data_IF_181118321929
#
_entry.id   IF_181118321929
#
_cell.length_a   1.000
_cell.length_b   1.000
_cell.length_c   1.000
_cell.angle_alpha   90.00
_cell.angle_beta   90.00
_cell.angle_gamma   90.00
#
_symmetry.space_group_name_H-M   'P 1'
#
loop_
_entity.id
_entity.type
_entity.pdbx_description
1 polymer ?
#
# COMPACT_ATOMS: atom_id res chain seq x y z
N UNK A 1 5.19 -8.54 -16.16
CA UNK A 1 4.16 -8.47 -15.29
C UNK A 1 3.30 -8.91 -16.38
N UNK A 2 2.16 -10.12 -15.79
CA UNK A 2 1.11 -10.34 -16.38
C UNK A 2 -0.33 -10.00 -16.06
N UNK A 3 -1.13 -9.59 -17.04
CA UNK A 3 -2.54 -9.23 -16.46
C UNK A 3 -3.32 -10.34 -16.98
N UNK A 4 -4.75 -10.19 -16.25
CA UNK A 4 -5.98 -10.84 -16.54
C UNK A 4 -6.97 -9.84 -16.28
N UNK A 5 -7.82 -9.67 -17.56
CA UNK A 5 -9.37 -9.16 -17.57
C UNK A 5 -10.07 -10.26 -17.00
N UNK A 6 -11.52 -9.76 -16.21
CA UNK A 6 -12.45 -10.57 -15.77
C UNK A 6 -13.47 -9.54 -15.54
N UNK A 7 -14.66 -9.93 -15.50
CA UNK A 7 -15.79 -8.96 -15.61
C UNK A 7 -16.39 -9.69 -14.09
N UNK A 8 -16.67 -8.95 -13.48
CA UNK A 8 -17.07 -8.81 -12.31
C UNK A 8 -18.41 -8.22 -11.84
N UNK A 9 -19.65 -8.79 -11.10
CA UNK A 9 -20.75 -8.34 -11.29
C UNK A 9 -21.10 -7.58 -9.31
N UNK A 10 -20.70 -6.47 -9.04
CA UNK A 10 -20.87 -5.89 -7.53
C UNK A 10 -22.02 -4.74 -7.38
N UNK A 11 -22.13 -4.90 -6.18
CA UNK A 11 -23.12 -3.80 -5.85
C UNK A 11 -22.70 -2.44 -6.21
N UNK A 12 -22.75 -1.50 -6.44
CA UNK A 12 -22.40 -0.09 -6.46
C UNK A 12 -21.80 0.58 -5.29
N UNK A 13 -22.99 0.53 -4.23
CA UNK A 13 -22.65 0.91 -3.23
C UNK A 13 -21.23 0.24 -2.15
N UNK A 14 -20.47 -0.44 -2.64
CA UNK A 14 -19.44 -1.56 -1.86
C UNK A 14 -18.24 -0.82 -2.69
N UNK A 15 -18.57 -0.36 -4.07
CA UNK A 15 -17.20 0.17 -5.13
C UNK A 15 -17.74 1.30 -4.44
N UNK A 16 -18.28 2.12 -3.93
CA UNK A 16 -18.16 3.54 -3.69
C UNK A 16 -17.80 3.46 -2.52
N UNK A 17 -17.94 2.39 -1.68
CA UNK A 17 -17.00 2.87 -0.25
C UNK A 17 -16.02 2.73 -0.36
N UNK A 18 -15.52 1.65 -1.11
CA UNK A 18 -13.84 1.71 -1.41
C UNK A 18 -13.27 2.70 -2.07
N UNK A 19 -14.00 3.88 -3.51
CA UNK A 19 -13.78 5.00 -3.79
C UNK A 19 -13.50 5.91 -2.49
N UNK A 20 -14.85 6.25 -1.96
CA UNK A 20 -14.38 6.81 -0.69
C UNK A 20 -13.58 6.57 0.54
N UNK A 21 -13.46 5.44 0.90
CA UNK A 21 -12.27 5.09 1.53
C UNK A 21 -10.66 5.29 1.34
N UNK A 22 -10.58 4.89 -0.36
CA UNK A 22 -9.51 5.50 -0.87
C UNK A 22 -9.13 6.11 -2.15
N UNK A 23 -9.89 7.10 -1.33
CA UNK A 23 -9.50 8.57 -2.63
C UNK A 23 -9.79 7.87 -4.16
N UNK A 24 -10.34 7.01 -5.09
CA UNK A 24 -10.10 7.01 -6.23
C UNK A 24 -11.18 7.54 -7.09
N UNK A 25 -10.80 7.80 -8.08
CA UNK A 25 -11.51 8.87 -8.96
C UNK A 25 -12.34 7.55 -10.15
N UNK A 26 -12.36 6.57 -10.29
CA UNK A 26 -13.25 5.77 -11.19
C UNK A 26 -13.06 4.34 -10.60
N UNK A 27 -14.35 3.28 -11.45
CA UNK A 27 -14.32 2.33 -10.69
C UNK A 27 -13.45 1.04 -10.89
N UNK A 28 -12.50 1.15 -11.85
CA UNK A 28 -11.39 0.34 -12.19
C UNK A 28 -10.28 0.64 -11.13
N UNK A 29 -9.75 1.47 -10.96
CA UNK A 29 -8.92 2.32 -9.82
C UNK A 29 -9.62 1.66 -8.60
N UNK A 30 -10.72 1.42 -8.16
CA UNK A 30 -11.51 1.11 -6.91
C UNK A 30 -11.19 -0.40 -6.68
N UNK A 31 -10.95 -1.35 -7.69
CA UNK A 31 -11.52 -2.45 -7.88
C UNK A 31 -9.89 -3.06 -7.73
N UNK A 32 -9.06 -2.50 -8.59
CA UNK A 32 -7.64 -2.57 -8.37
C UNK A 32 -6.98 -2.67 -7.18
N UNK A 33 -7.38 -1.23 -6.47
CA UNK A 33 -7.16 -0.91 -5.18
C UNK A 33 -7.45 -1.88 -4.12
N UNK A 34 -8.86 -2.46 -3.61
CA UNK A 34 -9.18 -3.13 -2.91
C UNK A 34 -8.66 -4.93 -3.58
N UNK A 35 -8.17 -5.12 -4.53
CA UNK A 35 -7.54 -6.75 -4.75
C UNK A 35 -6.33 -6.05 -4.35
N UNK A 36 -5.33 -5.68 -4.26
CA UNK A 36 -4.52 -5.17 -4.20
C UNK A 36 -4.31 -4.89 -2.26
N UNK A 37 -4.78 -4.48 -2.16
CA UNK A 37 -4.75 -4.75 -0.55
C UNK A 37 -5.48 -5.57 0.30
N UNK A 38 -6.27 -6.43 -0.79
CA UNK A 38 -6.34 -8.17 0.01
C UNK A 38 -5.16 -9.22 -0.32
N UNK A 39 -4.73 -8.54 -1.63
CA UNK A 39 -3.12 -9.67 -1.57
C UNK A 39 -2.32 -9.06 -1.14
N UNK A 40 -1.82 -8.21 -0.27
CA UNK A 40 -1.14 -7.89 1.00
C UNK A 40 -1.76 -8.58 1.92
N UNK A 41 -0.40 -9.45 2.13
CA UNK A 41 -0.70 -10.11 3.86
C UNK A 41 0.26 -9.31 4.81
N UNK A 42 -0.40 -8.20 5.43
CA UNK A 42 -0.44 -7.51 5.99
C UNK A 42 1.18 -8.71 7.37
N UNK A 43 2.17 -7.98 7.93
CA UNK A 43 3.05 -8.48 9.09
C UNK A 43 1.43 -8.54 10.32
N UNK A 44 1.90 -9.94 10.51
CA UNK A 44 1.45 -10.29 12.48
C UNK A 44 1.99 -9.36 13.07
N UNK A 45 1.12 -9.69 14.55
CA UNK A 45 1.40 -8.31 15.55
C UNK A 45 2.75 -9.39 15.89
N UNK A 46 2.74 -10.76 16.37
CA UNK A 46 3.95 -11.27 16.62
C UNK A 46 5.45 -11.34 15.84
N UNK A 47 5.10 -11.13 14.80
CA UNK A 47 5.78 -10.67 13.95
C UNK A 47 6.58 -9.38 14.30
N UNK A 48 5.61 -8.46 13.91
CA UNK A 48 6.00 -7.21 14.47
C UNK A 48 6.73 -6.99 15.96
N UNK A 49 6.37 -7.93 16.86
CA UNK A 49 6.67 -7.70 18.23
C UNK A 49 7.98 -7.95 18.11
N UNK A 50 8.76 -8.93 17.22
CA UNK A 50 9.65 -9.67 17.07
C UNK A 50 10.97 -8.66 16.39
N UNK A 51 10.21 -7.43 15.84
CA UNK A 51 11.55 -6.68 15.49
C UNK A 51 11.86 -5.45 16.28
N UNK A 52 11.25 -6.11 17.55
CA UNK A 52 11.78 -5.14 18.51
C UNK A 52 12.74 -5.33 18.68
N UNK A 53 14.00 -4.32 18.82
CA UNK A 53 15.30 -4.19 19.64
C UNK A 53 15.95 -5.02 17.85
N UNK A 54 15.80 -5.33 17.05
CA UNK A 54 16.54 -5.22 15.54
C UNK A 54 17.68 -4.15 15.17
N UNK A 55 16.98 -2.92 16.13
CA UNK A 55 17.89 -1.50 16.03
C UNK A 55 18.14 -1.44 14.44
N UNK A 56 18.23 -0.03 14.27
CA UNK A 56 18.11 0.58 13.03
C UNK A 56 19.35 1.34 13.00
N UNK A 57 20.33 0.84 11.85
CA UNK A 57 21.98 1.79 11.49
C UNK A 57 22.02 3.06 11.08
N UNK A 58 20.97 3.24 10.64
CA UNK A 58 21.04 4.56 9.48
C UNK A 58 21.05 5.71 10.47
N UNK A 59 21.17 6.78 10.02
CA UNK A 59 20.98 8.31 10.62
C UNK A 59 19.70 9.14 10.40
N UNK A 60 19.17 9.27 11.05
CA UNK A 60 17.23 9.85 11.05
C UNK A 60 17.96 11.44 10.88
N UNK A 61 18.85 11.86 11.31
CA UNK A 61 19.25 13.60 10.46
C UNK A 61 19.83 13.78 9.72
N UNK A 62 20.64 12.55 9.41
CA UNK A 62 20.87 12.96 7.67
C UNK A 62 20.25 13.11 6.78
N UNK A 63 18.66 11.56 7.21
CA UNK A 63 17.98 11.50 6.00
C UNK A 63 16.96 12.90 6.18
N UNK A 64 16.58 13.65 7.23
CA UNK A 64 15.77 14.62 7.39
C UNK A 64 16.33 15.99 6.41
N UNK A 65 17.41 16.11 6.25
CA UNK A 65 18.77 17.02 6.11
C UNK A 65 18.30 17.13 4.38
N UNK A 66 18.17 15.87 3.86
CA UNK A 66 18.44 15.69 2.35
C UNK A 66 19.17 16.29 1.72
N UNK A 67 20.36 16.24 2.45
CA UNK A 67 21.77 16.15 1.62
C UNK A 67 22.55 15.25 0.88
N UNK A 68 21.44 14.25 0.62
CA UNK A 68 21.97 13.18 -0.62
C UNK A 68 20.71 13.69 -2.01
N UNK A 69 21.21 14.25 -2.48
CA UNK A 69 20.82 15.11 -3.85
C UNK A 69 22.86 14.47 -4.48
N UNK A 70 22.85 13.35 -4.91
CA UNK A 70 24.07 12.82 -5.63
C UNK A 70 22.99 13.71 -6.86
N UNK A 71 24.08 14.44 -7.59
CA UNK A 71 23.64 14.74 -9.07
C UNK A 71 24.35 13.80 -10.00
N UNK A 72 23.20 13.18 -10.61
CA UNK A 72 23.93 12.42 -11.93
C UNK A 72 22.74 12.46 -12.69
#
# INVERSE_FOLDING_TARGET
>A
MRFVDLEVRLPERDLEAVRKRYGRANWSAAVAEAVFRQSFVPMTKEEALAMRGAGWAGDLDDMRDGNTIEPL
#
